data_IF_258395760912
#
_entry.id   IF_258395760912
#
_cell.length_a   1.000
_cell.length_b   1.000
_cell.length_c   1.000
_cell.angle_alpha   90.00
_cell.angle_beta   90.00
_cell.angle_gamma   90.00
#
_symmetry.space_group_name_H-M   'P 1'
#
loop_
_entity.id
_entity.type
_entity.pdbx_description
1 polymer ?
#
# COMPACT_ATOMS: atom_id res chain seq x y z
N UNK A 1 -12.02 13.10 -11.56
CA UNK A 1 -10.37 12.71 -11.17
C UNK A 1 -10.33 12.85 -9.86
N UNK A 2 -10.51 13.62 -8.81
CA UNK A 2 -10.31 13.77 -7.47
C UNK A 2 -11.15 12.85 -6.89
N UNK A 3 -12.30 11.90 -6.63
CA UNK A 3 -12.80 10.61 -6.05
C UNK A 3 -12.21 9.51 -6.53
N UNK A 4 -11.75 9.07 -7.74
CA UNK A 4 -11.10 7.81 -7.64
C UNK A 4 -10.03 7.63 -6.53
N UNK A 5 -9.11 8.69 -6.87
CA UNK A 5 -8.01 8.87 -5.74
C UNK A 5 -8.12 8.56 -4.15
N UNK A 6 -9.42 9.61 -3.96
CA UNK A 6 -10.33 9.23 -2.65
C UNK A 6 -10.29 8.14 -2.36
N UNK A 7 -11.35 7.30 -3.27
CA UNK A 7 -11.28 5.70 -2.92
C UNK A 7 -9.77 5.25 -2.54
N UNK A 8 -9.05 5.11 -3.77
CA UNK A 8 -8.20 4.41 -3.15
C UNK A 8 -7.38 4.70 -1.81
N UNK A 9 -7.35 5.96 -1.65
CA UNK A 9 -6.31 6.01 -0.46
C UNK A 9 -7.60 5.66 0.72
N UNK A 10 -8.75 5.96 0.36
CA UNK A 10 -9.60 5.21 1.71
C UNK A 10 -9.03 3.55 2.22
N UNK A 11 -9.47 3.47 1.03
CA UNK A 11 -9.02 1.77 0.54
C UNK A 11 -7.81 1.09 1.86
N UNK A 12 -6.62 1.92 0.76
CA UNK A 12 -5.33 1.55 1.84
C UNK A 12 -5.08 1.71 2.73
N UNK A 13 -5.61 2.94 3.34
CA UNK A 13 -5.90 3.87 4.56
C UNK A 13 -6.58 2.69 5.39
N UNK A 14 -7.75 1.81 5.11
CA UNK A 14 -8.72 0.58 5.95
C UNK A 14 -7.12 -0.45 5.92
N UNK A 15 -6.60 -0.70 4.72
CA UNK A 15 -5.69 -2.05 4.80
C UNK A 15 -4.22 -1.36 5.84
N UNK A 16 -4.01 -0.60 5.75
CA UNK A 16 -2.59 0.13 6.49
C UNK A 16 -3.16 -0.13 8.04
N UNK A 17 -4.52 -0.12 8.22
CA UNK A 17 -5.15 -0.09 9.82
C UNK A 17 -5.21 -1.49 10.19
N UNK A 18 -5.59 -2.39 9.28
CA UNK A 18 -5.44 -3.97 9.35
C UNK A 18 -3.86 -4.52 9.22
N UNK A 19 -3.08 -4.17 8.66
CA UNK A 19 -1.31 -4.59 8.79
C UNK A 19 -1.09 -4.24 10.11
N UNK A 20 -1.82 -2.95 10.81
CA UNK A 20 -1.03 -2.53 11.61
C UNK A 20 -1.30 -3.35 12.60
N UNK A 21 -2.40 -3.66 12.55
CA UNK A 21 -3.23 -4.39 13.90
C UNK A 21 -2.78 -5.58 14.35
N UNK A 22 -2.47 -6.45 12.87
CA UNK A 22 -1.58 -7.36 12.95
C UNK A 22 -0.61 -7.43 13.54
N UNK A 23 0.48 -6.44 13.86
CA UNK A 23 1.88 -6.42 13.98
C UNK A 23 1.72 -6.36 15.80
N UNK A 24 0.83 -6.04 15.92
CA UNK A 24 0.41 -5.90 17.86
C UNK A 24 0.61 -7.13 18.27
N UNK A 25 0.22 -8.16 17.54
CA UNK A 25 0.00 -10.18 17.47
C UNK A 25 1.44 -10.66 17.37
N UNK A 26 2.70 -9.95 17.40
CA UNK A 26 3.76 -10.27 16.18
C UNK A 26 4.68 -10.45 16.59
N UNK A 27 5.65 -10.76 17.14
CA UNK A 27 6.73 -10.90 17.80
C UNK A 27 7.50 -10.15 17.24
N UNK A 28 8.29 -9.12 17.59
CA UNK A 28 9.39 -7.75 17.64
C UNK A 28 10.45 -8.33 16.67
N UNK A 29 11.06 -9.30 16.76
CA UNK A 29 12.26 -10.34 16.00
C UNK A 29 11.68 -10.95 14.77
N UNK A 30 10.35 -10.89 14.17
CA UNK A 30 9.79 -11.65 13.83
C UNK A 30 9.96 -10.74 12.15
N UNK A 31 10.59 -11.50 11.13
CA UNK A 31 10.98 -11.01 9.34
C UNK A 31 9.52 -10.65 9.10
N UNK A 32 8.56 -10.95 9.58
CA UNK A 32 7.04 -10.96 9.33
C UNK A 32 6.41 -9.86 9.97
N UNK A 33 7.12 -8.91 10.66
CA UNK A 33 6.85 -7.72 11.58
C UNK A 33 7.79 -6.70 10.71
N UNK A 34 8.90 -7.39 10.06
CA UNK A 34 10.11 -6.28 9.32
C UNK A 34 9.23 -6.21 8.42
N UNK A 35 8.85 -7.05 7.35
CA UNK A 35 7.85 -6.95 5.87
C UNK A 35 6.73 -5.89 5.85
N UNK A 36 6.03 -6.39 6.93
CA UNK A 36 4.83 -5.41 7.44
C UNK A 36 4.85 -4.34 7.88
N UNK A 37 6.59 -3.73 8.27
CA UNK A 37 6.73 -2.45 8.56
C UNK A 37 7.40 -1.74 7.20
N UNK A 38 7.74 -2.66 6.28
CA UNK A 38 8.23 -1.91 5.10
C UNK A 38 7.07 -1.59 4.32
N UNK A 39 5.59 -2.37 3.94
CA UNK A 39 4.78 -2.37 3.41
C UNK A 39 4.04 -0.53 4.24
N UNK A 40 3.92 -0.74 5.46
CA UNK A 40 3.12 0.59 6.59
C UNK A 40 4.12 1.82 5.74
N UNK A 41 5.97 1.40 5.73
CA UNK A 41 6.43 2.71 5.29
C UNK A 41 5.60 3.35 3.94
N UNK A 42 5.75 2.12 2.79
CA UNK A 42 5.65 2.53 1.60
C UNK A 42 4.10 2.98 1.62
N UNK A 43 3.53 2.43 2.29
CA UNK A 43 1.70 3.33 2.56
C UNK A 43 1.79 4.55 2.95
N UNK A 44 2.69 4.96 4.02
CA UNK A 44 3.09 6.67 4.61
C UNK A 44 3.53 7.37 3.51
N UNK A 45 4.84 7.15 2.67
CA UNK A 45 5.05 7.55 1.70
C UNK A 45 4.08 8.28 0.34
N UNK A 46 3.05 7.05 0.21
CA UNK A 46 2.00 7.11 -0.35
C UNK A 46 0.40 8.30 0.12
N UNK A 47 0.95 8.24 1.18
CA UNK A 47 -0.14 9.23 1.96
C UNK A 47 0.46 10.69 1.90
N UNK A 48 2.05 11.05 1.87
CA UNK A 48 2.34 11.74 2.23
C UNK A 48 2.07 12.24 0.80
N UNK A 49 2.44 11.46 -0.46
CA UNK A 49 2.56 12.64 -1.84
C UNK A 49 0.91 13.07 -1.72
N UNK A 50 -0.07 11.94 -1.28
CA UNK A 50 -1.17 13.16 -1.87
C UNK A 50 -1.82 14.05 -0.92
N UNK A 51 -0.76 14.14 0.20
CA UNK A 51 -1.26 14.97 1.32
C UNK A 51 -0.89 16.18 0.59
N UNK A 52 0.59 16.28 0.18
CA UNK A 52 1.55 17.32 -0.27
C UNK A 52 0.53 17.45 -2.16
N UNK A 53 0.29 17.07 -2.50
CA UNK A 53 -0.61 17.24 -3.53
C UNK A 53 -1.93 17.86 -3.44
N UNK A 54 -2.81 17.41 -2.63
CA UNK A 54 -3.97 17.76 -1.87
C UNK A 54 -3.85 19.58 -1.35
N UNK A 55 -2.30 19.64 -0.65
CA UNK A 55 -1.49 21.51 -0.56
C UNK A 55 -1.58 21.85 -1.64
N UNK A 56 -1.02 21.33 -2.81
CA UNK A 56 -0.72 21.94 -3.92
C UNK A 56 -2.25 22.82 -4.84
N UNK A 57 -2.91 21.43 -4.66
CA UNK A 57 -3.87 21.98 -5.83
C UNK A 57 -5.14 23.03 -4.67
N UNK A 58 -5.04 22.78 -3.69
CA UNK A 58 -5.95 23.83 -2.80
C UNK A 58 -5.90 25.50 -2.86
N UNK A 59 -6.86 26.19 -3.37
CA UNK A 59 -6.96 27.38 -3.31
C UNK A 59 -6.63 28.28 -2.08
N UNK A 60 -6.98 27.44 -1.02
CA UNK A 60 -6.96 28.25 0.37
C UNK A 60 -6.10 27.54 1.39
N UNK A 61 -4.62 27.16 0.95
CA UNK A 61 -3.55 26.27 1.41
C UNK A 61 -3.64 26.39 3.16
N UNK A 62 -3.76 27.36 4.13
CA UNK A 62 -3.87 27.77 4.91
C UNK A 62 -5.21 27.15 5.75
N UNK A 63 -6.24 27.35 5.55
CA UNK A 63 -7.80 26.95 5.03
C UNK A 63 -7.85 25.49 5.54
N UNK A 64 -7.04 25.08 4.22
CA UNK A 64 -7.22 23.58 4.56
C UNK A 64 -6.15 22.90 5.12
N UNK A 65 -4.88 23.61 5.75
CA UNK A 65 -4.00 22.97 6.85
C UNK A 65 -4.97 23.12 8.19
N UNK A 66 -5.82 23.81 8.66
CA UNK A 66 -5.84 23.97 9.83
C UNK A 66 -7.47 23.43 9.92
N UNK A 67 -7.76 23.08 9.45
CA UNK A 67 -9.60 22.42 9.48
C UNK A 67 -9.21 20.92 9.04
N UNK A 68 -8.04 20.36 8.23
CA UNK A 68 -8.00 18.93 7.88
C UNK A 68 -7.05 18.52 7.69
N UNK A 69 -5.87 19.40 7.01
CA UNK A 69 -4.37 18.65 6.53
C UNK A 69 -3.83 18.54 7.82
N UNK A 70 -3.67 18.82 8.98
CA UNK A 70 -3.05 18.34 9.91
C UNK A 70 -3.23 16.90 10.16
N UNK A 71 -4.79 16.22 10.17
CA UNK A 71 -4.91 15.24 10.60
C UNK A 71 -4.18 13.79 9.06
N UNK A 72 -4.09 14.32 7.73
CA UNK A 72 -3.49 14.18 6.17
C UNK A 72 -2.01 13.58 6.89
N UNK A 73 -1.23 15.00 6.69
CA UNK A 73 -0.22 14.94 7.41
C UNK A 73 0.15 14.07 8.97
N UNK A 74 -0.52 14.01 10.05
CA UNK A 74 -0.30 13.24 10.95
C UNK A 74 -0.68 11.60 10.51
N UNK A 75 -1.42 11.21 9.52
CA UNK A 75 -1.54 9.90 9.07
C UNK A 75 -0.50 9.37 8.12
N UNK A 76 0.31 10.63 7.41
CA UNK A 76 1.62 9.74 6.58
C UNK A 76 2.69 9.67 7.09
N UNK A 77 3.23 9.85 8.58
CA UNK A 77 4.09 9.88 9.18
C UNK A 77 4.52 8.21 9.49
N UNK A 78 5.51 7.71 8.92
CA UNK A 78 6.05 6.68 8.70
C UNK A 78 6.62 5.54 10.75
N UNK A 79 6.19 4.89 11.36
CA UNK A 79 7.03 4.34 12.53
C UNK A 79 7.69 3.49 11.76
N UNK A 80 9.14 4.58 12.22
CA UNK A 80 10.56 3.52 11.65
C UNK A 80 11.40 2.96 13.55
N UNK A 81 10.92 1.49 13.27
CA UNK A 81 11.41 1.00 14.78
C UNK A 81 12.55 1.13 15.16
N UNK A 82 13.52 1.41 14.78
CA UNK A 82 14.87 1.68 15.19
C UNK A 82 14.93 3.44 16.31
N UNK A 83 13.91 3.99 16.01
CA UNK A 83 14.11 4.99 17.22
C UNK A 83 13.26 4.51 18.35
N UNK A 84 13.98 4.51 19.60
CA UNK A 84 12.84 4.45 20.90
C UNK A 84 12.18 5.01 21.01
N UNK A 85 12.58 6.56 20.77
CA UNK A 85 11.17 7.92 21.27
C UNK A 85 9.66 7.46 19.93
N UNK A 86 9.82 6.56 19.48
CA UNK A 86 9.17 6.67 18.35
C UNK A 86 7.44 5.84 19.03
N UNK A 87 8.17 5.36 20.54
CA UNK A 87 7.09 4.63 20.86
C UNK A 87 5.46 5.51 21.51
N UNK A 88 5.72 6.83 21.18
CA UNK A 88 4.69 7.86 21.49
C UNK A 88 4.06 8.34 20.45
N UNK A 89 4.59 8.02 18.84
CA UNK A 89 4.28 8.47 17.86
C UNK A 89 3.01 7.01 17.48
N UNK A 90 2.87 5.85 18.20
CA UNK A 90 2.10 4.78 18.13
C UNK A 90 0.49 5.12 19.10
N UNK A 91 0.41 6.58 19.74
CA UNK A 91 -0.63 6.86 20.05
C UNK A 91 -1.63 7.99 18.74
N UNK A 92 -0.45 8.13 18.11
CA UNK A 92 -1.01 9.09 16.88
C UNK A 92 -2.11 7.89 15.69
N UNK A 93 -1.45 6.82 15.83
CA UNK A 93 -2.55 6.16 15.31
C UNK A 93 -4.20 6.02 15.14
N UNK A 94 -4.62 6.21 16.15
CA UNK A 94 -6.09 6.36 16.41
C UNK A 94 -6.56 7.44 15.15
N UNK A 95 -6.01 8.38 15.16
CA UNK A 95 -6.27 9.28 14.47
C UNK A 95 -6.08 8.77 12.51
N UNK A 96 -5.69 7.25 12.49
CA UNK A 96 -5.86 7.42 10.98
C UNK A 96 -7.29 6.65 11.24
N UNK A 97 -7.61 6.29 12.30
CA UNK A 97 -9.50 5.96 11.90
C UNK A 97 -10.62 6.67 11.83
N UNK A 98 -10.25 7.83 12.25
CA UNK A 98 -10.73 9.23 12.30
C UNK A 98 -11.04 9.65 10.77
N UNK A 99 -9.75 9.32 10.26
CA UNK A 99 -9.79 9.37 8.53
C UNK A 99 -10.44 8.34 7.90
N UNK A 100 -9.81 7.09 8.01
CA UNK A 100 -11.04 6.05 7.41
C UNK A 100 -12.19 6.35 7.42
N UNK A 101 -13.05 6.60 8.57
CA UNK A 101 -14.32 6.71 8.58
C UNK A 101 -14.78 7.86 8.19
N UNK A 102 -14.35 8.89 7.72
CA UNK A 102 -14.98 10.32 7.08
C UNK A 102 -14.56 9.92 5.78
N UNK A 103 -13.66 9.62 5.32
CA UNK A 103 -13.21 9.16 3.98
C UNK A 103 -14.57 8.19 3.10
N UNK A 104 -14.64 6.93 3.85
CA UNK A 104 -15.99 6.00 4.01
C UNK A 104 -17.26 6.89 3.70
N UNK A 105 -17.37 7.52 4.28
CA UNK A 105 -19.26 8.32 4.40
C UNK A 105 -18.67 9.30 3.01
N UNK A 106 -18.06 10.28 2.89
CA UNK A 106 -17.72 10.93 1.35
C UNK A 106 -17.55 10.18 0.32
N UNK A 107 -17.38 8.36 0.30
CA UNK A 107 -17.22 7.62 -0.90
C UNK A 107 -19.09 7.36 -0.96
N UNK A 108 -19.55 6.79 0.25
CA UNK A 108 -21.02 6.63 -0.42
C UNK A 108 -21.41 7.66 -1.02
N UNK A 109 -21.19 8.53 -1.32
CA UNK A 109 -22.15 9.72 -1.83
C UNK A 109 -21.53 10.00 -3.08
N UNK A 110 -20.78 8.85 -3.49
CA UNK A 110 -19.99 9.58 -5.31
C UNK A 110 -19.96 8.30 -6.07
N UNK A 111 -20.77 8.40 -6.98
CA UNK A 111 -20.84 7.77 -8.13
C UNK A 111 -20.09 6.11 -8.98
N UNK A 112 -20.88 5.43 -8.83
CA UNK A 112 -20.73 3.76 -9.43
C UNK A 112 -19.34 3.18 -10.00
N UNK A 113 -19.42 3.80 -11.13
CA UNK A 113 -19.00 3.67 -12.92
C UNK A 113 -17.01 4.20 -12.75
N UNK A 114 -16.62 5.51 -12.10
CA UNK A 114 -15.47 5.36 -11.71
C UNK A 114 -14.97 4.30 -10.94
N UNK A 115 -15.18 3.87 -9.93
CA UNK A 115 -15.10 3.12 -8.64
C UNK A 115 -13.82 1.83 -9.41
N UNK A 116 -14.24 0.91 -10.34
CA UNK A 116 -13.85 0.07 -10.54
C UNK A 116 -12.14 -0.01 -10.82
N UNK A 117 -11.69 0.96 -11.62
CA UNK A 117 -10.13 0.56 -11.41
C UNK A 117 -9.97 1.17 -10.22
N UNK A 118 -10.34 2.21 -9.53
CA UNK A 118 -9.34 2.27 -8.21
C UNK A 118 -9.66 1.01 -7.50
N UNK A 119 -11.09 0.23 -7.37
CA UNK A 119 -11.24 -0.72 -6.68
C UNK A 119 -9.84 -2.06 -7.09
N UNK A 120 -9.76 -2.21 -8.48
CA UNK A 120 -8.80 -3.12 -8.97
C UNK A 120 -7.22 -2.63 -8.71
N UNK A 121 -6.83 -1.58 -8.28
CA UNK A 121 -5.81 -1.27 -7.89
C UNK A 121 -5.90 -1.75 -6.56
N UNK A 122 -6.79 -1.49 -5.61
CA UNK A 122 -7.06 -1.49 -4.05
C UNK A 122 -6.17 -3.03 -3.81
N UNK A 123 -7.39 -4.20 -4.85
CA UNK A 123 -7.47 -5.49 -4.51
C UNK A 123 -5.82 -6.20 -4.73
N UNK A 124 -5.29 -5.13 -6.06
CA UNK A 124 -4.23 -6.01 -6.20
C UNK A 124 -3.00 -5.62 -5.30
N UNK A 125 -2.77 -4.34 -4.92
CA UNK A 125 -2.00 -4.20 -3.81
C UNK A 125 -2.13 -4.78 -2.57
N UNK A 126 -3.16 -5.11 -2.33
CA UNK A 126 -4.21 -6.14 -1.22
C UNK A 126 -3.61 -7.92 -1.28
N UNK A 127 -3.52 -7.74 -2.43
CA UNK A 127 -3.19 -9.43 -3.43
C UNK A 127 -1.75 -9.19 -2.56
N UNK A 128 -1.33 -8.06 -3.22
CA UNK A 128 0.49 -7.95 -3.12
C UNK A 128 1.58 -8.13 -1.52
N UNK A 129 0.34 -7.41 -0.70
CA UNK A 129 0.79 -7.29 0.47
C UNK A 129 0.70 -8.76 1.52
N UNK A 130 -0.26 -8.88 1.42
CA UNK A 130 -0.77 -10.18 1.67
C UNK A 130 -0.64 -11.52 1.56
N UNK A 131 -0.13 -11.74 -0.15
CA UNK A 131 0.66 -12.94 -0.55
C UNK A 131 1.69 -13.15 -0.60
N UNK A 132 2.55 -11.92 -0.31
CA UNK A 132 3.83 -11.58 -0.32
C UNK A 132 4.16 -12.29 1.43
N UNK A 133 3.37 -11.33 2.22
CA UNK A 133 3.22 -11.70 3.73
C UNK A 133 3.20 -13.24 3.74
N UNK A 134 2.33 -13.72 3.39
CA UNK A 134 1.91 -15.52 3.54
C UNK A 134 3.12 -15.95 2.76
N UNK A 135 3.03 -16.09 1.80
CA UNK A 135 4.86 -16.85 1.20
C UNK A 135 5.83 -16.49 2.29
N UNK A 136 6.14 -15.50 2.41
CA UNK A 136 7.04 -15.33 3.53
C UNK A 136 6.85 -16.11 4.35
N UNK A 137 5.80 -16.35 5.14
CA UNK A 137 5.37 -16.99 6.67
C UNK A 137 5.75 -18.77 6.22
N UNK A 138 5.11 -19.32 5.09
CA UNK A 138 5.32 -20.71 4.51
C UNK A 138 6.36 -21.28 3.76
N UNK A 139 7.32 -20.29 3.16
CA UNK A 139 8.92 -20.17 2.63
C UNK A 139 9.55 -20.12 3.84
N UNK A 140 9.74 -19.67 4.85
CA UNK A 140 10.86 -19.41 5.46
C UNK A 140 12.02 -20.13 5.86
N UNK A 141 10.82 -21.64 6.37
CA UNK A 141 11.81 -22.65 7.21
C UNK A 141 11.84 -23.80 6.08
N UNK A 142 11.86 -23.71 4.62
CA UNK A 142 11.42 -24.72 3.80
C UNK A 142 12.23 -24.63 2.16
N UNK A 143 12.40 -23.00 2.29
CA UNK A 143 12.21 -22.51 1.17
C UNK A 143 13.48 -21.48 0.90
N UNK A 144 13.43 -20.72 0.27
CA UNK A 144 14.72 -19.57 -0.29
C UNK A 144 14.61 -18.19 0.05
N UNK A 145 12.97 -18.21 0.45
CA UNK A 145 12.69 -16.87 0.73
C UNK A 145 12.72 -17.12 2.52
N UNK A 146 13.61 -16.53 3.40
CA UNK A 146 13.76 -15.91 4.42
C UNK A 146 13.37 -15.04 4.93
N UNK A 147 13.82 -14.22 4.62
CA UNK A 147 14.06 -12.63 4.84
C UNK A 147 13.15 -11.48 4.35
N UNK A 148 12.36 -10.63 4.71
CA UNK A 148 12.00 -9.30 4.51
C UNK A 148 11.81 -9.62 3.32
N UNK A 149 12.97 -9.01 3.32
CA UNK A 149 13.86 -8.46 2.28
C UNK A 149 13.79 -9.46 0.83
N UNK A 150 14.12 -10.22 1.34
CA UNK A 150 13.76 -11.77 0.29
C UNK A 150 12.60 -12.01 -0.63
N UNK A 151 11.53 -11.41 0.45
CA UNK A 151 10.11 -11.47 -0.46
C UNK A 151 9.39 -10.23 -0.60
N UNK A 152 10.40 -9.21 -0.55
CA UNK A 152 10.12 -7.65 -1.15
C UNK A 152 10.71 -8.16 -2.53
N UNK A 153 11.78 -8.48 -3.00
CA UNK A 153 12.98 -8.26 -4.24
C UNK A 153 11.99 -9.81 -4.38
N UNK A 154 12.00 -10.85 -3.84
CA UNK A 154 10.84 -11.64 -5.04
C UNK A 154 10.06 -11.37 -5.45
N UNK A 155 8.54 -10.51 -4.88
CA UNK A 155 7.31 -9.93 -5.14
C UNK A 155 7.73 -8.65 -6.32
N UNK A 156 8.67 -8.57 -6.49
CA UNK A 156 8.85 -6.81 -6.81
C UNK A 156 9.52 -7.20 -8.18
N UNK A 157 10.33 -8.93 -8.74
CA UNK A 157 10.54 -9.12 -9.99
C UNK A 157 9.67 -10.02 -10.55
N UNK A 158 9.05 -10.28 -9.58
CA UNK A 158 7.40 -11.41 -10.08
C UNK A 158 6.88 -10.51 -11.06
N UNK A 159 5.96 -9.75 -10.07
CA UNK A 159 5.01 -8.86 -10.59
C UNK A 159 5.57 -7.85 -11.61
N UNK A 160 6.54 -7.46 -12.02
CA UNK A 160 7.29 -6.91 -12.88
C UNK A 160 7.74 -7.77 -14.25
N UNK A 161 7.27 -9.06 -14.34
CA UNK A 161 7.57 -9.92 -14.90
C UNK A 161 9.03 -10.12 -15.61
N UNK A 162 9.94 -9.69 -14.53
CA UNK A 162 11.74 -10.05 -14.80
C UNK A 162 12.16 -11.27 -14.56
N UNK A 163 11.42 -11.78 -13.16
CA UNK A 163 11.49 -13.09 -12.65
C UNK A 163 12.40 -13.77 -12.58
N UNK A 164 13.75 -13.43 -12.31
CA UNK A 164 15.21 -14.32 -11.98
C UNK A 164 15.55 -15.65 -11.45
N UNK A 165 14.06 -15.78 -10.99
CA UNK A 165 14.15 -17.34 -10.27
C UNK A 165 15.07 -17.35 -8.95
N UNK A 166 16.36 -16.28 -8.72
CA UNK A 166 17.03 -16.78 -7.27
C UNK A 166 16.43 -16.69 -5.85
N UNK A 167 14.78 -16.14 -5.78
CA UNK A 167 13.92 -16.35 -5.03
C UNK A 167 12.81 -16.98 -5.33
N UNK A 168 12.05 -18.04 -4.93
CA UNK A 168 10.80 -18.55 -5.51
C UNK A 168 9.94 -19.43 -3.91
N UNK A 169 8.24 -19.79 -4.19
CA UNK A 169 7.88 -20.76 -3.59
C UNK A 169 8.28 -22.20 -3.80
N UNK A 170 8.88 -23.04 -2.63
CA UNK A 170 9.16 -24.43 -2.85
C UNK A 170 7.43 -25.04 -2.43
N UNK A 171 7.07 -24.60 -1.66
CA UNK A 171 5.53 -24.98 -1.08
C UNK A 171 4.57 -25.04 -2.02
N UNK A 172 3.19 -26.18 -1.67
CA UNK A 172 2.37 -26.50 -2.65
C UNK A 172 1.56 -24.88 -2.49
N UNK A 173 1.27 -24.84 -1.27
CA UNK A 173 0.14 -23.81 -1.30
C UNK A 173 1.14 -22.17 -1.23
N UNK A 174 2.77 -21.92 -0.97
CA UNK A 174 3.31 -20.86 -1.65
C UNK A 174 3.30 -20.81 -3.06
N UNK A 175 2.98 -21.69 -3.58
CA UNK A 175 2.62 -21.99 -4.97
C UNK A 175 1.37 -20.92 -5.70
N UNK A 176 0.63 -21.53 -4.80
CA UNK A 176 -1.06 -21.59 -4.92
C UNK A 176 -0.50 -20.13 -4.93
N UNK A 177 -0.57 -19.25 -3.71
CA UNK A 177 -0.35 -17.62 -3.45
C UNK A 177 0.11 -17.10 -4.65
N UNK A 178 1.35 -17.69 -5.35
CA UNK A 178 2.21 -17.11 -5.58
C UNK A 178 1.56 -17.14 -7.64
N UNK A 179 0.79 -17.61 -7.36
CA UNK A 179 0.05 -17.65 -9.32
C UNK A 179 -1.22 -16.90 -8.91
N UNK A 180 -1.91 -16.34 -7.76
CA UNK A 180 -2.58 -15.28 -7.70
C UNK A 180 -2.27 -13.94 -7.72
N UNK A 181 -0.82 -14.41 -6.94
CA UNK A 181 -0.15 -12.82 -7.03
C UNK A 181 0.45 -12.56 -8.78
N UNK A 182 0.99 -13.48 -9.62
CA UNK A 182 1.60 -13.52 -10.66
C UNK A 182 0.22 -12.30 -12.04
N UNK A 183 -0.76 -12.90 -11.64
CA UNK A 183 -2.24 -12.78 -12.32
C UNK A 183 -2.32 -11.62 -11.86
N UNK A 184 -2.50 -11.53 -10.69
CA UNK A 184 -2.77 -9.72 -10.33
C UNK A 184 -1.85 -9.15 -10.88
N UNK A 185 -0.54 -9.30 -10.27
CA UNK A 185 0.68 -8.34 -10.89
C UNK A 185 0.32 -7.82 -11.97
N UNK A 186 0.93 -9.29 -12.80
CA UNK A 186 0.80 -8.85 -14.62
C UNK A 186 -0.71 -7.81 -14.88
N UNK A 187 -2.16 -8.02 -13.92
CA UNK A 187 -3.07 -6.80 -14.66
C UNK A 187 -2.62 -5.15 -13.86
N UNK A 188 -1.68 -5.36 -12.68
CA UNK A 188 -1.19 -3.70 -12.21
C UNK A 188 -0.31 -3.55 -12.86
N UNK A 189 0.84 -4.30 -13.45
CA UNK A 189 1.26 -3.64 -14.28
C UNK A 189 1.18 -3.18 -15.53
N UNK A 190 0.17 -4.26 -16.31
CA UNK A 190 -0.18 -3.56 -17.79
C UNK A 190 -0.88 -2.58 -17.45
N UNK A 191 -1.77 -2.04 -16.07
CA UNK A 191 -2.67 -1.22 -16.24
C UNK A 191 -1.36 0.45 -15.72
N UNK A 192 -0.92 -0.20 -15.15
CA UNK A 192 0.70 0.91 -14.54
C UNK A 192 1.02 1.62 -16.29
N UNK A 193 1.66 0.52 -17.26
CA UNK A 193 2.47 0.35 -18.59
C UNK A 193 1.15 1.97 -19.50
N UNK A 194 0.17 0.88 -19.42
CA UNK A 194 -1.03 1.74 -20.22
C UNK A 194 -1.10 2.75 -20.01
N UNK A 195 -1.33 3.78 -18.46
CA UNK A 195 -1.41 5.00 -17.97
C UNK A 195 -0.59 5.80 -18.30
N UNK A 196 0.63 5.24 -17.95
CA UNK A 196 2.01 6.15 -18.85
C UNK A 196 1.92 6.33 -20.13
N UNK A 197 1.97 5.25 -20.79
CA UNK A 197 2.12 5.39 -22.26
C UNK A 197 0.82 6.31 -22.94
N UNK A 198 -0.97 6.37 -22.33
CA UNK A 198 -1.86 7.52 -22.56
C UNK A 198 -1.27 8.87 -22.57
N UNK A 199 -0.30 8.80 -21.41
CA UNK A 199 -0.07 10.19 -20.50
C UNK A 199 1.50 10.85 -21.93
N UNK A 200 1.95 9.83 -22.26
CA UNK A 200 3.30 9.97 -23.47
C UNK A 200 2.63 10.77 -24.51
N UNK A 201 1.16 10.15 -24.84
CA UNK A 201 0.96 10.47 -26.13
C UNK A 201 0.00 11.59 -25.70
N UNK A 202 -0.48 12.24 -24.99
CA UNK A 202 -0.88 13.35 -24.60
C UNK A 202 -0.46 14.64 -24.51
N UNK A 203 0.75 14.73 -24.23
CA UNK A 203 2.29 15.34 -24.58
C UNK A 203 2.99 15.38 -25.41
N UNK A 204 2.30 14.20 -26.71
CA UNK A 204 3.26 14.50 -27.78
C UNK A 204 2.27 14.95 -28.87
N UNK A 205 0.87 15.01 -28.76
CA UNK A 205 -0.21 15.42 -29.10
C UNK A 205 -0.68 16.93 -28.85
N UNK A 206 0.33 17.79 -28.13
CA UNK A 206 0.58 19.24 -27.65
C UNK A 206 1.73 19.87 -27.90
#
# INVERSE_FOLDING_TARGET
MISVTNLVMTLLSILSIVLLSITFFLDPGSELLRLINYFDVLLCVLFLYDFVLQIYYSENRTKYLLTIGWLDFLSSIPVVSELRYIRVFRIFRMFRIIKSIRLLINFIKKNRATSLYGFIVFCSFTVLVLGTSAVLVLEKDVGNIKTAEDAIWWSFITITTVGYGDHYPVTNLGRLIASIIIVSGVASFGAAVSYISSKANDLKDK
#
